data_IF_378133909662
#
_entry.id   IF_378133909662
#
_cell.length_a   1.000
_cell.length_b   1.000
_cell.length_c   1.000
_cell.angle_alpha   90.00
_cell.angle_beta   90.00
_cell.angle_gamma   90.00
#
_symmetry.space_group_name_H-M   'P 1'
#
loop_
_entity.id
_entity.type
_entity.pdbx_description
1 polymer ?
#
# COMPACT_ATOMS: atom_id res chain seq x y z
N UNK A 1 -1.80 -21.63 -1.67
CA UNK A 1 -1.79 -20.53 -1.65
C UNK A 1 -0.79 -20.10 -1.37
N UNK A 2 0.18 -19.15 -1.07
CA UNK A 2 0.87 -18.21 -0.62
C UNK A 2 -0.05 -17.16 0.55
N UNK A 3 -0.25 -17.21 1.30
CA UNK A 3 -1.03 -16.42 2.07
C UNK A 3 -0.29 -15.11 3.05
N UNK A 4 1.11 -15.50 2.38
CA UNK A 4 2.21 -14.51 3.26
C UNK A 4 2.17 -13.03 2.50
N UNK A 5 2.48 -12.22 3.33
CA UNK A 5 2.19 -10.24 2.94
C UNK A 5 3.49 -10.65 1.88
N UNK A 6 2.98 -10.18 0.88
CA UNK A 6 3.93 -9.17 -0.11
C UNK A 6 4.31 -7.90 -0.26
N UNK A 7 5.97 -6.92 -0.69
CA UNK A 7 5.64 -6.05 -1.28
C UNK A 7 5.01 -5.49 -2.83
N UNK A 8 4.08 -4.45 -3.10
CA UNK A 8 3.86 -4.23 -4.08
C UNK A 8 3.79 -2.28 -4.08
N UNK A 9 3.52 -2.54 -5.58
CA UNK A 9 3.26 -1.03 -5.83
C UNK A 9 1.55 -0.64 -5.79
N UNK A 10 0.90 -0.48 -5.33
CA UNK A 10 -0.50 0.39 -5.38
C UNK A 10 -0.73 1.80 -5.37
N UNK A 11 -2.00 2.07 -5.99
CA UNK A 11 -2.61 3.48 -6.54
C UNK A 11 -3.44 3.81 -4.94
N UNK A 12 -3.22 5.14 -4.32
CA UNK A 12 -4.65 5.62 -3.82
C UNK A 12 -6.15 6.13 -4.81
N UNK A 13 -7.32 5.83 -4.17
CA UNK A 13 -7.95 5.74 -4.59
C UNK A 13 -9.41 6.71 -3.92
N UNK A 14 -8.75 6.78 -2.88
CA UNK A 14 -9.79 7.07 -1.71
C UNK A 14 -8.93 7.76 -0.44
N UNK A 15 -8.96 8.49 0.05
CA UNK A 15 -8.24 9.00 1.71
C UNK A 15 -9.78 8.80 2.83
N UNK A 16 -9.64 8.43 3.66
CA UNK A 16 -10.92 8.58 4.52
C UNK A 16 -10.19 8.57 5.98
N UNK A 17 -9.03 9.23 6.11
CA UNK A 17 -8.60 10.03 7.27
C UNK A 17 -7.68 11.11 7.24
N UNK A 18 -7.98 12.13 7.98
CA UNK A 18 -6.93 13.64 7.98
C UNK A 18 -5.42 12.84 7.40
N UNK A 19 -4.92 13.79 6.81
CA UNK A 19 -3.72 13.62 6.40
C UNK A 19 -2.32 14.56 7.28
N UNK A 20 -2.05 14.11 7.99
CA UNK A 20 -0.79 15.25 8.80
C UNK A 20 -0.20 15.74 7.76
N UNK A 21 0.45 17.19 8.04
CA UNK A 21 1.37 17.81 7.28
C UNK A 21 3.07 16.98 7.07
N UNK A 22 2.98 17.17 5.89
CA UNK A 22 4.30 15.74 4.97
C UNK A 22 3.87 15.00 4.28
N UNK A 23 2.43 14.67 4.37
CA UNK A 23 2.13 13.27 4.03
C UNK A 23 2.43 13.16 2.83
N UNK A 24 2.78 12.01 1.84
CA UNK A 24 3.14 11.87 0.76
C UNK A 24 1.79 11.44 0.15
N UNK A 25 1.11 10.64 0.98
CA UNK A 25 -0.50 10.04 0.05
C UNK A 25 -0.86 11.12 -0.04
N UNK A 26 -1.48 10.47 -1.39
CA UNK A 26 -2.25 11.48 -2.37
C UNK A 26 -2.76 10.77 -3.42
N UNK A 27 -4.60 11.06 -3.56
CA UNK A 27 -5.39 10.17 -4.63
C UNK A 27 -4.38 10.80 -6.01
N UNK A 28 -4.61 9.13 -6.76
CA UNK A 28 -3.73 9.17 -7.32
C UNK A 28 -2.36 8.26 -7.69
N UNK A 29 -1.68 8.95 -6.55
CA UNK A 29 -0.57 8.62 -6.78
C UNK A 29 -0.36 7.03 -6.16
N UNK A 30 0.98 6.65 -6.79
CA UNK A 30 1.71 5.38 -7.05
C UNK A 30 2.48 5.30 -5.89
N UNK A 31 2.24 4.19 -4.35
CA UNK A 31 3.34 4.27 -3.65
C UNK A 31 3.65 2.74 -3.37
N UNK A 32 4.64 2.26 -2.92
CA UNK A 32 4.72 1.04 -2.72
C UNK A 32 4.47 0.95 -1.27
N UNK A 33 4.06 -0.47 -1.17
CA UNK A 33 3.45 -1.05 0.47
C UNK A 33 3.89 -2.62 0.56
N UNK A 34 3.15 -3.04 2.05
CA UNK A 34 2.91 -4.06 2.50
C UNK A 34 2.12 -4.78 2.17
N UNK A 35 1.55 -5.67 1.14
CA UNK A 35 -0.04 -6.17 0.66
C UNK A 35 -0.15 -7.51 1.71
N UNK A 36 -1.34 -7.72 2.62
CA UNK A 36 -1.65 -8.47 2.89
C UNK A 36 -2.96 -9.33 2.50
N UNK A 37 -2.73 -10.83 1.73
CA UNK A 37 -3.51 -11.01 0.90
C UNK A 37 -5.02 -11.59 1.89
N UNK A 38 -5.00 -11.84 2.89
CA UNK A 38 -6.30 -12.56 3.87
C UNK A 38 -7.11 -11.39 4.03
N UNK A 39 -6.69 -10.20 4.42
CA UNK A 39 -7.38 -8.78 4.55
C UNK A 39 -7.57 -8.11 3.81
N UNK A 40 -6.71 -8.19 2.32
CA UNK A 40 -6.43 -7.67 1.00
C UNK A 40 -6.53 -6.01 1.74
N UNK A 41 -5.67 -5.86 2.53
CA UNK A 41 -5.18 -4.51 3.18
C UNK A 41 -3.76 -4.34 2.58
N UNK A 42 -3.55 -3.04 2.46
CA UNK A 42 -1.48 -2.75 1.97
C UNK A 42 -1.10 -1.55 2.86
N UNK A 43 -0.42 -2.06 4.20
CA UNK A 43 -0.15 -1.33 4.93
C UNK A 43 1.38 -0.45 4.66
N UNK A 44 1.01 1.11 4.72
CA UNK A 44 2.27 1.98 4.49
C UNK A 44 2.87 2.91 5.45
N UNK A 45 4.07 2.83 5.56
CA UNK A 45 4.67 4.03 6.69
C UNK A 45 4.97 5.15 5.73
N UNK A 46 3.92 6.21 5.85
CA UNK A 46 4.55 7.56 5.31
C UNK A 46 6.08 8.00 5.91
N UNK A 47 6.89 8.79 4.98
CA UNK A 47 7.70 9.86 5.30
C UNK A 47 8.09 10.53 6.94
N UNK A 48 6.59 10.87 6.83
CA UNK A 48 6.14 11.87 8.60
C UNK A 48 5.71 10.97 9.26
N UNK A 49 6.08 9.39 9.29
CA UNK A 49 5.92 8.72 10.44
C UNK A 49 4.02 8.60 10.47
N UNK A 50 3.54 8.68 9.70
CA UNK A 50 2.08 8.52 10.03
C UNK A 50 2.06 6.80 9.36
N UNK A 51 1.38 6.20 9.47
CA UNK A 51 0.86 4.61 9.32
C UNK A 51 0.01 4.68 9.11
N UNK A 52 -0.51 4.39 7.46
CA UNK A 52 -1.90 4.01 6.71
C UNK A 52 -2.23 2.36 6.80
N UNK A 53 -3.50 2.55 6.42
CA UNK A 53 -4.07 1.33 6.10
C UNK A 53 -5.00 1.47 4.46
N UNK A 54 -4.44 0.75 3.33
CA UNK A 54 -5.94 1.32 2.09
C UNK A 54 -5.93 -0.45 2.26
N UNK A 55 -7.10 -0.45 1.80
CA UNK A 55 -8.06 -1.52 1.53
C UNK A 55 -8.36 -1.49 -0.16
N UNK A 56 -7.80 -2.49 -0.83
CA UNK A 56 -7.58 -3.04 -2.31
C UNK A 56 -8.91 -3.23 -2.92
N UNK A 57 -9.24 -2.42 -3.68
CA UNK A 57 -10.43 -2.20 -4.26
C UNK A 57 -11.59 -1.55 -3.86
N UNK A 58 -11.30 -0.45 -2.67
CA UNK A 58 -11.85 0.53 -2.34
C UNK A 58 -11.16 1.59 -1.70
N UNK A 59 -10.30 1.91 -1.09
CA UNK A 59 -8.94 2.86 -0.58
C UNK A 59 -7.85 3.05 -1.52
N UNK A 60 -7.63 2.06 -2.39
CA UNK A 60 -6.67 1.69 -2.97
C UNK A 60 -6.86 0.45 -4.04
N UNK A 61 -6.30 0.63 -5.08
CA UNK A 61 -5.84 -0.45 -6.24
C UNK A 61 -4.18 -1.22 -6.46
N UNK A 62 -4.28 -2.34 -6.01
CA UNK A 62 -2.52 -3.14 -5.86
C UNK A 62 -2.26 -2.89 -7.70
N UNK A 63 -1.59 -3.14 -8.11
CA UNK A 63 -1.08 -3.05 -9.47
C UNK A 63 0.53 -3.68 -9.76
N UNK A 64 1.17 -4.41 -9.07
CA UNK A 64 2.06 -5.16 -9.22
C UNK A 64 2.89 -5.24 -8.16
N UNK A 65 2.85 -6.87 -8.08
CA UNK A 65 3.23 -7.51 -7.03
C UNK A 65 5.15 -7.36 -7.44
N UNK A 66 6.35 -6.62 -6.43
CA UNK A 66 7.47 -7.29 -6.99
C UNK A 66 7.70 -8.67 -6.50
N UNK A 67 8.15 -9.24 -7.46
CA UNK A 67 8.35 -10.55 -7.15
C UNK A 67 9.97 -10.20 -6.90
N UNK A 68 10.37 -10.98 -5.55
CA UNK A 68 11.65 -11.03 -5.01
C UNK A 68 12.41 -11.57 -6.26
N UNK A 69 13.46 -11.14 -6.30
CA UNK A 69 14.22 -11.62 -7.79
C UNK A 69 15.22 -12.39 -6.75
N UNK A 70 15.16 -13.69 -6.60
CA UNK A 70 16.24 -14.59 -6.27
C UNK A 70 17.52 -14.03 -6.94
N UNK A 71 18.16 -13.11 -6.04
CA UNK A 71 19.65 -13.08 -6.88
C UNK A 71 20.18 -14.60 -6.02
N UNK A 72 20.27 -15.65 -7.30
CA UNK A 72 21.11 -17.00 -6.78
C UNK A 72 22.77 -16.29 -6.16
#
# INVERSE_FOLDING_TARGET
MNNQPKYVKFEVLKIEDIRKTGSTVAIGKVLNGLYYPQSKTVSFSDVNGQDWTFYDGDTCRVIKQEEQLKVF
#
